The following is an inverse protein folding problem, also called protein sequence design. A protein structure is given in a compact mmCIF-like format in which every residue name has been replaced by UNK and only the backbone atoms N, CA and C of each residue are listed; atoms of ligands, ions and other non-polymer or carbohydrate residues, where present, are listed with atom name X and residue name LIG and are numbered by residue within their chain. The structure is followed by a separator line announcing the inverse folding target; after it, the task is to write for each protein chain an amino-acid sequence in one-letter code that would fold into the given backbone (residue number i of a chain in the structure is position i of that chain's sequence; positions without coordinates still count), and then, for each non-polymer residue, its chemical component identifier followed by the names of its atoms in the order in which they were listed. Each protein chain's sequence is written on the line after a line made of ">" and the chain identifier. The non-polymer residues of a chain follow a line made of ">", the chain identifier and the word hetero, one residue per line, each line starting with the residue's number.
data_IF_583346027867
#
_entry.id   IF_583346027867
#
_cell.length_a   1.000
_cell.length_b   1.000
_cell.length_c   1.000
_cell.angle_alpha   90.00
_cell.angle_beta   90.00
_cell.angle_gamma   90.00
#
_symmetry.space_group_name_H-M   'P 1'
#
loop_
_entity.id
_entity.type
_entity.pdbx_description
1 polymer ?
#
# COMPACT_ATOMS: atom_id res chain seq x y z
N UNK A 1 -36.14 -17.11 -4.21
CA UNK A 1 -35.00 -16.66 -2.89
C UNK A 1 -34.30 -16.17 -3.50
N UNK A 2 -34.29 -14.58 -2.56
CA UNK A 2 -33.69 -13.33 -2.91
C UNK A 2 -31.74 -14.00 -2.96
N UNK A 3 -31.35 -13.51 -4.46
CA UNK A 3 -30.32 -13.75 -4.17
C UNK A 3 -29.26 -12.84 -3.28
N UNK A 4 -28.77 -13.67 -2.84
CA UNK A 4 -27.65 -12.56 -1.89
C UNK A 4 -26.18 -12.29 -2.56
N UNK A 5 -26.49 -11.43 -2.74
CA UNK A 5 -25.41 -10.43 -3.71
C UNK A 5 -24.57 -10.77 -2.76
N UNK A 6 -23.32 -11.54 -2.85
CA UNK A 6 -22.27 -11.39 -2.38
C UNK A 6 -21.72 -10.32 -1.76
N UNK A 7 -21.58 -9.43 -0.83
CA UNK A 7 -20.83 -7.89 -0.93
C UNK A 7 -19.69 -7.61 -1.48
N UNK A 8 -19.87 -7.01 -2.67
CA UNK A 8 -18.37 -6.97 -3.65
C UNK A 8 -17.58 -5.66 -2.92
N UNK A 9 -16.23 -6.26 -3.33
CA UNK A 9 -15.04 -5.59 -2.45
C UNK A 9 -14.86 -4.90 -3.64
N UNK A 10 -14.96 -3.54 -3.82
CA UNK A 10 -14.37 -2.57 -5.04
C UNK A 10 -13.00 -1.62 -4.51
N UNK A 11 -11.95 -1.81 -5.29
CA UNK A 11 -10.85 -0.55 -5.21
C UNK A 11 -10.78 0.16 -6.28
N UNK A 12 -10.65 1.16 -5.59
CA UNK A 12 -10.39 2.81 -5.98
C UNK A 12 -9.64 3.54 -5.92
N UNK A 13 -9.18 4.40 -6.27
CA UNK A 13 -8.18 5.05 -6.33
C UNK A 13 -8.60 6.33 -5.27
N UNK A 14 -7.69 6.73 -4.00
CA UNK A 14 -7.62 7.38 -3.07
C UNK A 14 -7.78 9.27 -3.49
N UNK A 15 -8.61 9.81 -2.62
CA UNK A 15 -9.25 11.04 -2.95
C UNK A 15 -8.26 11.81 -2.10
N UNK A 16 -8.35 13.16 -2.01
CA UNK A 16 -8.27 14.14 -0.76
C UNK A 16 -9.56 14.32 0.28
N UNK A 17 -10.35 13.51 -0.11
CA UNK A 17 -11.62 13.15 0.50
C UNK A 17 -11.38 12.48 1.64
N UNK A 18 -10.19 11.02 1.29
CA UNK A 18 -9.99 9.57 1.88
C UNK A 18 -8.82 10.17 3.14
N UNK A 19 -8.24 11.65 3.56
CA UNK A 19 -7.20 12.13 4.25
C UNK A 19 -7.50 11.13 5.35
N UNK A 20 -8.41 11.57 6.12
CA UNK A 20 -8.62 11.52 7.35
C UNK A 20 -8.73 9.99 7.80
N UNK A 21 -9.21 9.35 6.72
CA UNK A 21 -9.37 7.15 6.74
C UNK A 21 -7.84 6.86 6.85
N UNK A 22 -7.27 7.75 5.46
CA UNK A 22 -5.38 7.28 5.40
C UNK A 22 -4.68 7.54 6.52
N UNK A 23 -4.79 8.19 7.56
CA UNK A 23 -4.35 9.05 8.68
C UNK A 23 -4.47 8.00 9.98
N UNK A 24 -6.04 7.58 9.58
CA UNK A 24 -5.97 6.39 10.47
C UNK A 24 -5.50 4.87 10.32
N UNK A 25 -5.73 4.89 9.17
CA UNK A 25 -5.02 3.74 8.47
C UNK A 25 -3.50 3.46 8.71
N UNK A 26 -2.32 4.38 8.43
CA UNK A 26 -1.10 4.38 9.35
C UNK A 26 -0.79 4.89 10.20
N UNK A 27 -1.82 4.87 11.28
CA UNK A 27 -1.31 5.15 12.58
C UNK A 27 -1.57 3.82 12.89
N UNK A 28 -2.68 3.60 12.37
CA UNK A 28 -2.58 1.61 12.76
C UNK A 28 -1.75 0.79 12.49
N UNK A 29 -1.34 1.08 10.77
CA UNK A 29 0.04 0.21 10.61
C UNK A 29 1.19 0.33 11.59
N UNK A 30 1.70 1.81 11.67
CA UNK A 30 3.01 2.17 12.56
C UNK A 30 2.47 1.94 14.43
N UNK A 31 1.48 2.13 14.76
CA UNK A 31 0.94 1.69 16.11
C UNK A 31 1.28 3.05 16.50
N UNK A 32 1.00 4.21 16.08
CA UNK A 32 1.04 5.38 16.70
C UNK A 32 0.64 6.81 16.20
N UNK A 33 1.19 7.67 16.97
CA UNK A 33 0.14 8.82 16.35
C UNK A 33 0.83 9.85 15.64
N UNK A 34 0.34 10.22 14.47
CA UNK A 34 1.51 11.70 13.59
C UNK A 34 0.88 12.73 13.81
N UNK A 35 2.27 13.84 13.17
CA UNK A 35 1.55 14.89 13.52
C UNK A 35 0.55 15.11 12.62
N UNK A 36 -1.25 15.64 12.75
CA UNK A 36 -2.50 15.93 11.68
C UNK A 36 -1.77 16.76 10.59
N UNK A 37 -0.94 18.15 10.87
CA UNK A 37 -1.22 19.05 9.82
C UNK A 37 0.10 18.45 8.77
N UNK A 38 1.23 17.92 9.77
CA UNK A 38 2.40 17.50 8.58
C UNK A 38 1.61 16.35 7.85
N UNK A 39 1.59 15.07 8.23
CA UNK A 39 0.49 14.46 7.38
C UNK A 39 -0.54 14.95 6.16
N UNK A 40 -1.63 15.65 6.62
CA UNK A 40 -2.36 16.76 5.95
C UNK A 40 -1.47 17.09 4.31
N UNK A 41 -0.30 17.94 4.57
CA UNK A 41 0.52 18.27 3.44
C UNK A 41 1.40 17.46 3.37
N UNK A 42 1.71 16.33 3.71
CA UNK A 42 2.21 14.89 2.80
C UNK A 42 2.02 14.20 1.85
N UNK A 43 0.15 14.18 2.94
CA UNK A 43 -1.01 13.43 1.70
C UNK A 43 -0.91 14.12 0.42
N UNK A 44 -1.70 15.24 0.53
CA UNK A 44 -1.78 16.01 -0.54
C UNK A 44 -0.56 16.31 -1.12
N UNK A 45 0.55 16.32 -1.24
CA UNK A 45 1.48 16.50 -1.94
C UNK A 45 1.63 15.07 -2.64
N UNK A 46 1.66 14.10 -2.25
CA UNK A 46 1.71 12.28 -2.71
C UNK A 46 0.50 12.99 -4.08
N UNK A 47 -0.28 12.87 -3.47
CA UNK A 47 -1.92 13.11 -4.37
C UNK A 47 -1.20 13.44 -5.85
N UNK A 48 -1.01 14.91 -5.39
CA UNK A 48 -0.68 15.77 -6.96
C UNK A 48 0.57 15.04 -7.67
N UNK A 49 1.14 14.19 -6.85
CA UNK A 49 2.31 13.66 -7.61
C UNK A 49 2.06 12.51 -8.39
N UNK A 50 2.45 12.49 -9.86
CA UNK A 50 2.41 11.42 -10.91
C UNK A 50 2.45 10.16 -10.77
N UNK A 51 4.13 10.12 -9.65
CA UNK A 51 4.28 8.46 -9.59
C UNK A 51 3.87 8.34 -8.57
N UNK A 52 3.03 8.74 -7.48
CA UNK A 52 2.13 8.19 -6.59
C UNK A 52 1.08 7.49 -7.26
N UNK A 53 0.61 6.07 -6.43
CA UNK A 53 -0.68 6.03 -6.54
C UNK A 53 -1.00 5.04 -5.38
N UNK A 54 -2.41 5.43 -5.06
CA UNK A 54 -2.96 4.91 -3.55
C UNK A 54 -4.04 4.48 -3.95
N UNK A 55 -4.51 3.69 -3.52
CA UNK A 55 -5.78 2.94 -3.69
C UNK A 55 -6.10 2.25 -2.13
N UNK A 56 -7.29 2.53 -2.34
CA UNK A 56 -8.34 1.59 -1.42
C UNK A 56 -9.40 0.52 -1.61
N UNK A 57 -9.39 -0.20 -0.95
CA UNK A 57 -10.75 -1.29 -1.01
C UNK A 57 -11.61 -0.99 -0.10
N UNK A 58 -12.79 -0.86 -0.87
CA UNK A 58 -14.20 -0.80 -0.08
C UNK A 58 -15.10 -1.90 0.06
N UNK A 59 -15.98 -1.54 0.85
CA UNK A 59 -17.16 -2.65 0.36
C UNK A 59 -18.33 -1.76 1.20
N UNK A 60 -19.02 -1.42 0.81
CA UNK A 60 -20.67 -0.60 0.76
C UNK A 60 -20.04 0.07 1.72
N UNK A 61 -19.18 1.34 1.19
CA UNK A 61 -18.87 2.85 2.02
C UNK A 61 -18.27 2.37 2.79
N UNK A 62 -17.77 1.23 3.52
CA UNK A 62 -16.63 1.08 4.53
C UNK A 62 -15.47 0.62 3.81
N UNK A 63 -14.23 1.09 4.10
CA UNK A 63 -12.62 1.04 3.83
C UNK A 63 -12.42 -0.28 4.97
N UNK A 64 -11.51 -1.09 3.83
CA UNK A 64 -11.24 -2.32 4.52
C UNK A 64 -9.69 -2.60 4.28
N UNK A 65 -9.14 -1.61 3.38
CA UNK A 65 -7.78 -1.56 3.15
C UNK A 65 -7.06 -0.34 2.61
N UNK A 66 -5.58 -0.21 2.00
CA UNK A 66 -5.21 0.66 1.56
C UNK A 66 -3.82 0.08 1.01
N UNK A 67 -3.58 0.82 -0.33
CA UNK A 67 -2.22 0.38 -0.71
C UNK A 67 -1.45 1.67 -1.53
N UNK A 68 -0.12 2.26 -1.33
CA UNK A 68 0.50 2.80 -1.84
C UNK A 68 1.67 2.26 -2.69
N UNK A 69 1.65 2.90 -3.67
CA UNK A 69 2.93 2.52 -5.01
C UNK A 69 3.54 3.51 -5.49
N UNK A 70 4.85 3.52 -5.53
CA UNK A 70 5.76 5.19 -6.07
C UNK A 70 6.65 4.47 -6.81
N UNK A 71 6.21 4.60 -8.31
CA UNK A 71 7.01 4.51 -9.33
C UNK A 71 8.43 5.18 -9.18
N UNK A 72 9.37 5.02 -9.71
CA UNK A 72 10.65 5.50 -9.26
C UNK A 72 11.84 4.64 -10.89
N UNK A 73 12.44 6.20 -11.21
CA UNK A 73 13.43 4.99 -12.18
C UNK A 73 14.64 5.22 -11.73
N UNK A 74 15.19 3.88 -11.97
CA UNK A 74 16.38 3.54 -11.57
C UNK A 74 17.40 3.74 -12.57
N UNK A 75 18.83 4.09 -12.68
CA UNK A 75 19.36 3.95 -13.45
C UNK A 75 20.45 2.61 -13.54
N UNK A 76 20.30 2.16 -12.61
CA UNK A 76 20.74 0.38 -12.48
C UNK A 76 20.31 -0.58 -13.42
N UNK A 77 19.03 -0.19 -13.31
CA UNK A 77 17.92 -1.38 -13.94
C UNK A 77 17.56 -0.50 -15.37
N UNK A 78 18.05 0.62 -15.60
CA UNK A 78 17.58 1.22 -16.42
C UNK A 78 16.12 1.22 -17.21
N UNK A 79 15.38 1.22 -16.37
CA UNK A 79 13.89 1.25 -16.14
C UNK A 79 13.24 1.67 -15.08
N UNK A 80 11.91 1.77 -14.96
CA UNK A 80 10.89 1.88 -13.86
C UNK A 80 10.96 1.10 -12.94
N UNK A 81 11.06 1.19 -11.41
CA UNK A 81 10.80 0.31 -10.45
C UNK A 81 9.40 0.79 -9.44
N UNK A 82 8.34 -0.20 -9.66
CA UNK A 82 7.55 -0.12 -8.65
C UNK A 82 7.72 -0.92 -7.22
N UNK A 83 7.63 0.65 -5.97
CA UNK A 83 7.73 -0.07 -4.78
C UNK A 83 6.27 0.11 -3.97
N UNK A 84 5.91 -0.62 -3.37
CA UNK A 84 4.91 -0.87 -2.51
C UNK A 84 5.30 -0.25 -1.11
N UNK A 85 4.64 0.92 -0.51
CA UNK A 85 5.64 1.60 0.64
C UNK A 85 4.88 1.38 1.39
N UNK A 86 3.19 1.41 1.84
CA UNK A 86 2.37 0.76 2.57
C UNK A 86 1.26 0.16 1.76
N UNK A 87 0.88 -1.34 2.78
CA UNK A 87 -0.17 -2.18 2.53
C UNK A 87 -0.95 -2.24 3.89
N UNK A 88 -2.16 -2.26 4.10
CA UNK A 88 -3.05 -2.09 5.73
C UNK A 88 -4.27 -2.68 5.59
N UNK A 89 -4.48 -3.70 5.71
CA UNK A 89 -5.65 -3.71 5.90
C UNK A 89 -6.21 -4.00 7.03
N UNK A 90 -7.72 -3.55 7.03
CA UNK A 90 -8.29 -3.19 8.90
C UNK A 90 -8.55 -5.24 9.56
N UNK A 91 -8.67 -4.90 10.78
CA UNK A 91 -8.60 -6.71 11.32
C UNK A 91 -10.01 -6.93 10.71
N UNK A 92 -10.76 -6.41 10.46
CA UNK A 92 -12.36 -6.66 10.17
C UNK A 92 -12.32 -7.89 8.68
N UNK A 93 -11.03 -6.84 8.49
CA UNK A 93 -11.21 -7.74 6.71
C UNK A 93 -9.94 -8.62 6.34
N UNK A 94 -9.52 -8.95 7.59
CA UNK A 94 -8.42 -10.02 7.52
C UNK A 94 -8.99 -11.20 7.13
N UNK A 95 -8.27 -12.14 6.22
CA UNK A 95 -8.77 -13.64 6.49
C UNK A 95 -9.71 -13.39 4.58
N UNK A 96 -10.06 -11.92 4.25
CA UNK A 96 -10.99 -12.14 3.28
C UNK A 96 -10.35 -11.94 1.61
N UNK A 97 -8.81 -12.14 1.69
CA UNK A 97 -8.74 -11.81 0.41
C UNK A 97 -8.34 -10.54 0.12
N UNK A 98 -8.27 -9.59 0.57
CA UNK A 98 -8.21 -7.90 0.36
C UNK A 98 -7.24 -7.51 0.16
N UNK A 99 -6.15 -8.02 0.94
CA UNK A 99 -4.65 -7.92 0.43
C UNK A 99 -4.19 -8.15 -0.54
N UNK A 100 -4.45 -9.54 -0.84
CA UNK A 100 -4.12 -9.76 -2.14
C UNK A 100 -4.60 -9.12 -3.37
N UNK A 101 -5.89 -8.85 -3.59
CA UNK A 101 -6.79 -7.86 -4.14
C UNK A 101 -5.84 -6.56 -4.58
N UNK A 102 -5.63 -5.83 -3.19
CA UNK A 102 -4.61 -4.65 -3.11
C UNK A 102 -3.37 -4.89 -4.10
N UNK A 103 -2.77 -6.16 -3.46
CA UNK A 103 -1.39 -6.12 -4.18
C UNK A 103 -1.59 -6.39 -5.79
N UNK A 104 -2.39 -7.45 -6.36
CA UNK A 104 -2.88 -7.32 -7.41
C UNK A 104 -2.59 -6.15 -8.70
N UNK A 105 -3.75 -5.11 -7.49
CA UNK A 105 -3.93 -3.99 -8.38
C UNK A 105 -2.46 -3.59 -8.41
N UNK A 106 -1.87 -3.09 -7.51
CA UNK A 106 -0.69 -2.69 -7.58
C UNK A 106 0.29 -3.24 -8.54
N UNK A 107 0.36 -4.56 -8.91
CA UNK A 107 1.27 -4.94 -9.79
C UNK A 107 0.79 -4.69 -11.13
N UNK A 108 -0.55 -4.65 -11.48
CA UNK A 108 -1.14 -4.60 -12.60
C UNK A 108 -0.90 -2.83 -12.90
N UNK A 109 -1.44 -2.04 -11.80
CA UNK A 109 -0.45 -0.50 -12.42
C UNK A 109 0.29 -0.39 -12.82
N UNK A 110 1.27 -1.13 -12.13
CA UNK A 110 2.77 -1.19 -12.06
C UNK A 110 3.14 -1.57 -13.55
N UNK A 111 2.66 -2.66 -13.95
CA UNK A 111 2.82 -3.06 -15.55
C UNK A 111 1.98 -2.22 -16.82
N UNK A 112 1.01 -1.49 -16.58
CA UNK A 112 0.23 -0.51 -17.06
C UNK A 112 1.23 0.67 -17.62
N UNK A 113 2.07 0.73 -16.41
CA UNK A 113 3.06 1.99 -16.34
C UNK A 113 4.43 2.03 -16.73
N UNK A 114 4.61 0.52 -17.30
CA UNK A 114 6.01 0.09 -17.95
C UNK A 114 7.14 -0.41 -16.84
N UNK A 115 6.41 -0.21 -15.42
CA UNK A 115 7.36 -1.01 -14.52
C UNK A 115 8.09 -2.29 -14.60
N UNK A 116 9.16 -2.41 -14.37
CA UNK A 116 9.89 -4.15 -14.61
C UNK A 116 9.74 -4.54 -13.81
N UNK A 117 9.43 -4.31 -12.46
CA UNK A 117 9.08 -5.00 -11.57
C UNK A 117 8.44 -4.38 -10.41
N UNK A 118 7.86 -4.64 -9.41
CA UNK A 118 7.38 -4.66 -8.14
C UNK A 118 8.23 -5.00 -6.77
N UNK A 119 8.65 -4.05 -6.04
CA UNK A 119 9.15 -4.53 -4.62
C UNK A 119 8.63 -4.02 -3.38
N UNK A 120 9.18 -4.18 -2.66
CA UNK A 120 8.81 -3.45 -1.02
C UNK A 120 9.80 -4.22 0.25
N UNK A 121 9.96 -3.76 1.11
CA UNK A 121 10.52 -3.75 2.28
C UNK A 121 9.80 -4.40 3.54
N UNK A 122 9.68 -4.76 4.60
CA UNK A 122 9.00 -5.26 5.30
C UNK A 122 10.05 -5.23 6.63
N UNK A 123 9.45 -4.98 8.07
CA UNK A 123 10.50 -5.39 8.98
C UNK A 123 10.75 -6.73 9.16
N UNK A 124 12.31 -6.99 9.71
CA UNK A 124 12.36 -8.27 9.52
C UNK A 124 11.92 -8.76 10.83
N UNK A 125 10.94 -8.33 11.58
CA UNK A 125 10.22 -9.10 12.84
C UNK A 125 8.88 -9.42 12.25
N UNK A 126 8.88 -9.52 11.49
CA UNK A 126 7.17 -9.40 10.64
C UNK A 126 6.71 -10.60 9.70
N UNK A 127 6.60 -11.95 10.68
CA UNK A 127 7.02 -13.17 10.14
C UNK A 127 5.58 -13.20 9.26
N UNK A 128 4.36 -13.28 9.22
CA UNK A 128 3.14 -13.33 8.46
C UNK A 128 3.20 -12.51 7.60
N UNK A 129 3.96 -11.09 7.83
CA UNK A 129 4.13 -10.42 6.10
C UNK A 129 5.14 -11.08 5.12
N UNK A 130 5.91 -11.95 5.71
CA UNK A 130 7.26 -12.30 4.93
C UNK A 130 6.41 -13.33 4.13
N UNK A 131 5.57 -14.23 5.10
CA UNK A 131 4.87 -15.73 4.46
C UNK A 131 3.80 -15.20 3.43
N UNK A 132 3.52 -14.29 3.84
CA UNK A 132 2.20 -13.75 2.67
C UNK A 132 2.60 -13.37 1.21
N UNK A 133 3.89 -12.28 1.36
CA UNK A 133 5.01 -11.80 0.05
C UNK A 133 4.92 -13.19 -0.28
N UNK A 134 5.70 -14.17 0.13
CA UNK A 134 6.33 -15.37 -0.39
C UNK A 134 5.16 -16.10 -1.07
N UNK A 135 4.00 -16.58 -0.60
CA UNK A 135 3.22 -16.92 -1.25
C UNK A 135 2.38 -16.26 -2.46
N UNK A 136 2.56 -14.89 -1.95
CA UNK A 136 2.22 -14.27 -3.72
C UNK A 136 3.56 -13.62 -4.61
N UNK A 137 4.12 -14.62 -4.59
CA UNK A 137 5.92 -14.57 -5.90
C UNK A 137 6.95 -14.15 -5.11
N UNK A 138 6.88 -12.97 -4.19
CA UNK A 138 7.67 -12.06 -3.59
C UNK A 138 8.87 -13.00 -3.46
N UNK A 139 10.26 -12.25 -3.82
CA UNK A 139 11.46 -13.61 -3.35
C UNK A 139 12.29 -12.36 -2.78
N UNK A 140 12.91 -13.15 -1.82
CA UNK A 140 13.68 -11.93 -0.35
C UNK A 140 15.03 -12.19 -1.26
N UNK A 141 14.99 -11.11 -1.80
CA UNK A 141 16.63 -11.63 -2.92
C UNK A 141 17.91 -9.82 -1.88
N UNK A 142 17.05 -9.02 -1.20
CA UNK A 142 17.76 -7.98 -0.93
C UNK A 142 17.80 -7.83 0.60
N UNK A 143 18.66 -7.32 1.06
CA UNK A 143 18.65 -6.84 2.09
C UNK A 143 18.41 -5.08 2.31
N UNK A 144 17.60 -4.50 3.48
CA UNK A 144 17.49 -3.03 3.71
C UNK A 144 18.72 -2.67 4.96
N UNK A 145 19.18 -1.62 4.66
CA UNK A 145 19.62 -0.68 5.93
C UNK A 145 19.02 0.43 6.00
N UNK A 146 19.19 0.40 6.74
CA UNK A 146 18.32 2.14 7.50
C UNK A 146 18.89 2.61 8.49
N UNK A 147 19.39 3.83 8.23
CA UNK A 147 20.65 4.48 9.23
C UNK A 147 19.35 6.16 9.66
N UNK A 148 18.78 6.14 10.85
CA UNK A 148 18.52 7.70 11.25
C UNK A 148 19.37 8.83 11.45
N UNK A 149 18.57 10.24 10.90
CA UNK A 149 19.62 11.19 10.49
C UNK A 149 19.32 11.98 11.72
N UNK A 150 18.54 12.16 12.24
CA UNK A 150 18.44 12.93 13.45
C UNK A 150 19.22 12.04 14.89
N UNK A 151 19.63 13.19 15.74
CA UNK A 151 20.87 13.21 17.14
C UNK A 151 19.32 13.07 17.96
N UNK A 152 18.42 11.97 18.51
CA UNK A 152 17.77 11.16 18.88
C UNK A 152 17.83 9.98 20.00
#
# INVERSE_FOLDING_TARGET
>A
MPETTSPHIILRPATAMDENTVYHLMCELEQCEFDRLAFAKGYALNLANPNMHYALATQDAEVLGFISLHLQYHLHHVNWIAEIQELIITPQARGAGVGKRLLRWAEDTARELGAEQTELSTRATRYDAHRFYQREGYLHTHFRFVKPLSDQ
#
